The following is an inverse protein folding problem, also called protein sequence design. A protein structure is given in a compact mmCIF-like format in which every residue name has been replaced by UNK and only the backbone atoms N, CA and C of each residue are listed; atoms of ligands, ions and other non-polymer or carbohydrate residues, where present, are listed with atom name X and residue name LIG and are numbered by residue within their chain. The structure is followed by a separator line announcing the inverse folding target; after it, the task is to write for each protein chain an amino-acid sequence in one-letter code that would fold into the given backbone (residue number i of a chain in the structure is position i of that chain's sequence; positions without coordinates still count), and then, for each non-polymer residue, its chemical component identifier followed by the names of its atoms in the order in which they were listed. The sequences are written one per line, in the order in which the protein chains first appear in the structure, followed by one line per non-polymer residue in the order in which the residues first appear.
data_IF_787113135049
#
_entry.id   IF_787113135049
#
_cell.length_a   1.000
_cell.length_b   1.000
_cell.length_c   1.000
_cell.angle_alpha   90.00
_cell.angle_beta   90.00
_cell.angle_gamma   90.00
#
_symmetry.space_group_name_H-M   'P 1'
#
loop_
_entity.id
_entity.type
_entity.pdbx_description
1 polymer ?
#
# COMPACT_ATOMS: atom_id res chain seq x y z
N UNK A 1 -28.03 2.75 -28.12
CA UNK A 1 -28.72 1.26 -27.35
C UNK A 1 -27.86 0.02 -26.85
N UNK A 2 -27.35 0.69 -25.76
CA UNK A 2 -26.60 -0.22 -25.27
C UNK A 2 -26.13 -0.31 -23.43
N UNK A 3 -26.89 -0.61 -22.45
CA UNK A 3 -26.70 -0.42 -21.09
C UNK A 3 -27.64 -1.59 -20.13
N UNK A 4 -27.06 -2.62 -20.17
CA UNK A 4 -27.63 -4.04 -19.14
C UNK A 4 -25.96 -4.57 -18.68
N UNK A 5 -25.80 -3.48 -17.55
CA UNK A 5 -25.98 -4.13 -15.77
C UNK A 5 -26.09 -5.76 -15.55
N UNK A 6 -24.67 -6.12 -15.76
CA UNK A 6 -24.36 -7.17 -14.89
C UNK A 6 -23.58 -6.67 -13.08
N UNK A 7 -24.71 -6.92 -12.59
CA UNK A 7 -24.82 -6.30 -11.03
C UNK A 7 -25.10 -7.65 -10.48
N UNK A 8 -23.79 -8.64 -9.80
CA UNK A 8 -24.33 -9.64 -8.61
C UNK A 8 -22.44 -9.98 -8.86
N UNK A 9 -21.70 -10.32 -8.26
CA UNK A 9 -22.43 -10.84 -6.23
C UNK A 9 -20.66 -10.13 -5.29
N UNK A 10 -20.86 -9.43 -4.43
CA UNK A 10 -20.01 -9.40 -3.41
C UNK A 10 -20.26 -9.62 -1.99
N UNK A 11 -21.75 -9.97 -1.49
CA UNK A 11 -22.02 -9.49 -0.68
C UNK A 11 -22.70 -10.67 0.21
N UNK A 12 -22.42 -12.06 -0.32
CA UNK A 12 -22.57 -13.34 0.30
C UNK A 12 -21.06 -13.92 0.70
N UNK A 13 -20.13 -13.69 1.04
CA UNK A 13 -19.15 -14.07 1.55
C UNK A 13 -19.02 -13.20 3.14
N UNK A 14 -19.90 -12.67 4.02
CA UNK A 14 -20.00 -11.83 4.80
C UNK A 14 -20.77 -12.12 6.36
N UNK A 15 -21.11 -13.49 5.68
CA UNK A 15 -22.44 -14.38 6.70
C UNK A 15 -22.64 -15.39 7.11
N UNK A 16 -21.44 -15.58 7.89
CA UNK A 16 -20.93 -16.65 9.25
C UNK A 16 -20.03 -16.41 10.46
N UNK A 17 -20.30 -15.13 10.58
CA UNK A 17 -19.86 -15.50 12.49
C UNK A 17 -20.77 -14.70 13.43
N UNK A 18 -22.32 -14.80 13.76
CA UNK A 18 -23.29 -14.04 14.30
C UNK A 18 -23.39 -15.03 15.68
N UNK A 19 -22.70 -14.85 16.70
CA UNK A 19 -23.62 -14.97 17.93
C UNK A 19 -22.14 -14.79 19.01
N UNK A 20 -21.99 -13.56 19.25
CA UNK A 20 -21.80 -13.51 20.66
C UNK A 20 -21.92 -11.72 20.77
N UNK A 21 -23.27 -11.92 22.22
CA UNK A 21 -22.98 -10.17 22.58
C UNK A 21 -24.41 -9.41 21.52
N UNK A 22 -25.43 -9.50 22.59
CA UNK A 22 -26.36 -8.61 22.39
C UNK A 22 -25.55 -7.21 23.34
N UNK A 23 -26.20 -5.96 23.16
CA UNK A 23 -26.70 -5.14 23.33
C UNK A 23 -26.95 -3.91 22.44
N UNK A 24 -28.14 -3.39 22.26
CA UNK A 24 -28.95 -2.55 21.54
C UNK A 24 -28.46 -1.13 21.72
N UNK A 25 -27.67 -0.75 23.00
CA UNK A 25 -27.09 0.80 23.39
C UNK A 25 -25.85 1.03 22.54
N UNK A 26 -25.01 0.10 22.03
CA UNK A 26 -23.91 0.91 21.40
C UNK A 26 -23.82 1.09 20.36
N UNK A 27 -24.84 0.42 19.57
CA UNK A 27 -25.15 0.88 18.02
C UNK A 27 -25.24 2.16 17.67
N UNK A 28 -26.15 3.11 18.37
CA UNK A 28 -26.15 4.49 18.29
C UNK A 28 -25.11 5.65 18.15
N UNK A 29 -24.16 5.49 19.00
CA UNK A 29 -22.95 6.28 18.72
C UNK A 29 -21.46 6.10 17.87
N UNK A 30 -22.19 4.69 17.72
CA UNK A 30 -20.62 3.94 16.39
C UNK A 30 -21.46 4.70 14.87
N UNK A 31 -22.56 4.60 14.91
CA UNK A 31 -22.81 5.79 13.32
C UNK A 31 -22.65 6.68 13.19
N UNK A 32 -22.81 7.66 14.30
CA UNK A 32 -22.31 9.14 14.38
C UNK A 32 -21.24 9.21 14.10
N UNK A 33 -20.38 8.51 14.64
CA UNK A 33 -18.67 8.53 14.26
C UNK A 33 -18.03 7.76 12.82
N UNK A 34 -19.01 6.64 12.04
CA UNK A 34 -18.48 6.66 11.14
C UNK A 34 -18.93 6.98 10.04
N UNK A 35 -19.84 7.96 9.97
CA UNK A 35 -20.50 8.92 9.13
C UNK A 35 -19.41 10.29 8.76
N UNK A 36 -18.49 10.75 9.95
CA UNK A 36 -17.78 11.83 10.16
C UNK A 36 -16.22 11.93 9.40
N UNK A 37 -16.14 10.07 9.29
CA UNK A 37 -14.77 9.85 8.81
C UNK A 37 -14.96 9.84 7.12
N UNK A 38 -16.32 9.39 6.68
CA UNK A 38 -16.23 9.05 5.23
C UNK A 38 -16.59 10.49 4.80
N UNK A 39 -16.73 11.87 5.37
CA UNK A 39 -17.18 13.34 4.78
C UNK A 39 -15.57 13.63 4.68
N UNK A 40 -14.57 13.35 5.50
CA UNK A 40 -13.02 13.70 5.63
C UNK A 40 -12.83 13.72 4.18
N UNK A 41 -12.92 12.53 3.47
CA UNK A 41 -12.06 12.12 2.58
C UNK A 41 -12.24 13.01 1.02
N UNK A 42 -11.58 13.75 0.94
CA UNK A 42 -11.05 14.73 -0.10
C UNK A 42 -11.30 14.26 -1.52
N UNK A 43 -10.94 13.15 -1.60
CA UNK A 43 -10.94 12.30 -3.20
C UNK A 43 -11.67 11.04 -3.36
N UNK A 44 -12.42 10.66 -3.92
CA UNK A 44 -13.04 9.35 -4.03
C UNK A 44 -11.65 7.97 -5.03
N UNK A 45 -11.36 8.87 -6.14
CA UNK A 45 -10.09 7.93 -7.10
C UNK A 45 -8.76 8.50 -7.03
N UNK A 46 -8.60 9.58 -7.10
CA UNK A 46 -7.56 10.30 -7.45
C UNK A 46 -6.72 10.48 -6.82
N UNK A 47 -6.52 10.20 -5.22
CA UNK A 47 -5.68 10.84 -4.43
C UNK A 47 -4.73 11.29 -4.65
N UNK A 48 -3.65 11.30 -4.23
CA UNK A 48 -2.13 11.93 -4.50
C UNK A 48 -1.90 12.83 -5.88
N UNK A 49 -2.49 12.19 -6.74
CA UNK A 49 -2.56 12.38 -8.18
C UNK A 49 -3.33 13.47 -8.81
N UNK A 50 -4.29 14.02 -7.33
CA UNK A 50 -5.09 15.17 -7.75
C UNK A 50 -4.14 16.33 -7.59
N UNK A 51 -3.07 16.68 -7.58
CA UNK A 51 -2.16 17.61 -7.81
C UNK A 51 -1.87 18.05 -9.31
N UNK A 52 -2.53 16.78 -10.23
CA UNK A 52 -2.34 16.91 -11.75
C UNK A 52 -3.21 17.74 -12.17
N UNK A 53 -4.50 18.11 -11.24
CA UNK A 53 -6.04 18.21 -11.68
C UNK A 53 -6.40 17.65 -13.48
N UNK A 54 -6.90 18.41 -14.11
CA UNK A 54 -7.31 17.81 -15.34
C UNK A 54 -6.47 17.16 -16.24
N UNK A 55 -4.95 17.36 -16.48
CA UNK A 55 -3.94 17.47 -16.94
C UNK A 55 -3.37 15.88 -17.16
N UNK A 56 -2.57 15.79 -18.56
CA UNK A 56 -2.11 14.48 -18.91
C UNK A 56 -3.09 13.16 -19.16
N UNK A 57 -4.15 13.24 -18.79
CA UNK A 57 -4.96 12.14 -18.83
C UNK A 57 -5.35 10.75 -18.06
N UNK A 58 -6.40 10.26 -18.07
CA UNK A 58 -6.36 8.72 -16.63
C UNK A 58 -5.25 7.72 -16.38
N UNK A 59 -4.62 7.33 -17.87
CA UNK A 59 -4.16 6.60 -17.64
C UNK A 59 -2.45 7.13 -17.25
N UNK A 60 -1.85 7.65 -17.42
CA UNK A 60 -0.73 8.57 -17.06
C UNK A 60 -0.73 8.59 -15.22
N UNK A 61 -1.80 9.30 -15.02
CA UNK A 61 -2.41 9.67 -13.75
C UNK A 61 -2.35 8.41 -12.56
N UNK A 62 -2.91 7.11 -13.46
CA UNK A 62 -2.83 5.70 -12.64
C UNK A 62 -1.67 4.99 -12.68
N UNK A 63 -0.70 5.26 -13.76
CA UNK A 63 0.55 4.57 -13.77
C UNK A 63 1.47 5.44 -12.32
N UNK A 64 1.59 6.87 -12.66
CA UNK A 64 2.49 7.65 -11.89
C UNK A 64 1.70 7.40 -10.53
N UNK A 65 0.57 7.30 -10.09
CA UNK A 65 -0.49 7.19 -8.58
C UNK A 65 0.57 5.81 -7.76
N UNK A 66 0.69 5.00 -8.59
CA UNK A 66 1.32 3.17 -8.28
C UNK A 66 2.60 4.10 -7.87
N UNK A 67 3.63 4.82 -8.29
CA UNK A 67 4.92 4.93 -8.13
C UNK A 67 4.83 6.22 -7.24
N UNK A 68 3.87 6.93 -6.90
CA UNK A 68 4.07 8.03 -5.82
C UNK A 68 3.53 7.44 -4.90
N UNK A 69 2.77 6.72 -4.80
CA UNK A 69 2.47 5.86 -3.18
C UNK A 69 3.56 5.38 -2.94
N UNK A 70 4.13 4.43 -3.46
CA UNK A 70 5.01 3.33 -3.08
C UNK A 70 6.56 4.48 -2.68
N UNK A 71 6.94 5.26 -3.39
CA UNK A 71 8.13 6.04 -3.00
C UNK A 71 7.79 7.03 -1.61
N UNK A 72 6.73 7.18 -1.08
CA UNK A 72 6.40 8.15 -0.57
C UNK A 72 6.11 7.09 1.05
N UNK A 73 5.85 6.01 0.57
CA UNK A 73 5.49 4.69 1.62
C UNK A 73 6.76 4.55 2.47
N UNK A 74 6.66 4.58 3.89
CA UNK A 74 7.48 4.33 4.69
C UNK A 74 7.63 2.99 4.66
N UNK A 75 8.74 2.51 5.16
CA UNK A 75 9.37 0.86 4.56
C UNK A 75 9.83 -0.02 6.10
N UNK A 76 9.78 -1.18 6.35
CA UNK A 76 10.57 -1.63 7.04
C UNK A 76 11.73 -1.49 7.30
N UNK A 77 12.21 -1.11 8.15
CA UNK A 77 14.16 -1.28 8.10
C UNK A 77 14.75 -2.97 8.37
N UNK A 78 15.78 -3.53 7.34
CA UNK A 78 16.04 -4.63 7.50
C UNK A 78 17.21 -4.74 8.77
N UNK A 79 17.07 -3.66 9.74
CA UNK A 79 18.56 -3.83 10.48
C UNK A 79 17.89 -3.16 12.19
N UNK A 80 16.65 -2.73 11.78
CA UNK A 80 15.98 -2.58 13.15
C UNK A 80 14.73 -2.57 13.19
N UNK A 81 14.03 -3.07 12.12
CA UNK A 81 12.82 -3.65 12.07
C UNK A 81 11.52 -2.68 12.33
N UNK A 82 11.59 -1.63 12.12
CA UNK A 82 11.49 0.02 12.65
C UNK A 82 10.91 0.21 10.76
N UNK A 83 9.21 0.71 10.72
CA UNK A 83 8.80 1.31 9.84
C UNK A 83 9.26 2.73 10.03
N UNK A 84 10.70 2.92 9.58
CA UNK A 84 11.29 4.54 9.28
C UNK A 84 12.02 4.79 8.27
N UNK A 85 11.92 4.01 7.28
CA UNK A 85 12.69 3.89 6.01
C UNK A 85 12.07 4.66 5.08
N UNK A 86 12.92 5.94 4.79
CA UNK A 86 12.05 6.63 3.29
C UNK A 86 12.62 7.13 2.36
N UNK A 87 12.28 7.32 1.19
CA UNK A 87 13.19 7.62 0.03
C UNK A 87 13.97 9.19 0.45
N UNK A 88 15.50 9.30 -0.20
CA UNK A 88 16.03 10.39 -0.06
C UNK A 88 16.40 11.08 -1.32
N UNK A 89 17.00 9.76 -1.89
CA UNK A 89 16.96 9.89 -3.43
C UNK A 89 16.73 8.98 -4.40
N UNK A 90 16.78 8.85 -5.57
CA UNK A 90 16.99 7.76 -6.25
C UNK A 90 17.38 6.49 -5.93
N UNK A 91 17.27 5.92 -5.85
CA UNK A 91 18.12 4.43 -5.30
C UNK A 91 18.42 4.49 -3.93
N UNK A 92 18.33 5.39 -3.25
CA UNK A 92 18.75 5.58 -2.04
C UNK A 92 18.17 6.04 -0.77
N UNK A 93 17.92 4.94 -0.11
CA UNK A 93 16.97 5.22 1.21
C UNK A 93 17.53 5.51 2.51
N UNK A 94 16.76 5.87 3.67
CA UNK A 94 17.37 6.54 4.64
C UNK A 94 16.82 6.02 6.08
N UNK A 95 17.34 5.25 7.09
CA UNK A 95 16.47 4.57 8.00
C UNK A 95 16.94 6.20 9.18
N UNK A 96 15.30 6.62 9.80
CA UNK A 96 15.49 7.69 10.38
C UNK A 96 15.83 6.85 11.80
N UNK A 97 15.50 5.79 12.54
CA UNK A 97 15.35 5.37 13.59
C UNK A 97 16.99 4.71 13.79
N UNK A 98 18.03 3.88 12.96
CA UNK A 98 19.16 3.30 13.07
C UNK A 98 20.19 4.31 12.02
N UNK A 99 19.58 5.39 11.18
CA UNK A 99 20.60 6.24 10.53
C UNK A 99 20.87 5.91 9.65
N UNK A 100 20.74 4.52 8.86
CA UNK A 100 21.56 3.28 8.21
C UNK A 100 21.19 3.69 6.53
N UNK A 101 21.93 3.76 5.96
CA UNK A 101 21.16 3.81 4.35
C UNK A 101 21.61 2.67 3.48
N UNK A 102 20.42 2.55 2.88
CA UNK A 102 19.78 1.44 2.50
C UNK A 102 20.13 1.88 0.17
N UNK A 103 21.06 0.98 0.01
CA UNK A 103 20.81 0.80 -1.60
C UNK A 103 19.44 0.36 -2.29
N UNK A 104 18.63 0.90 -2.83
CA UNK A 104 17.67 0.01 -3.43
C UNK A 104 16.75 0.45 -4.99
N UNK A 105 15.81 0.20 -5.02
CA UNK A 105 15.19 0.85 -6.23
C UNK A 105 14.91 1.82 -6.40
N UNK A 106 14.09 2.35 -7.55
CA UNK A 106 14.32 4.06 -7.89
C UNK A 106 12.68 4.34 -6.99
N UNK A 107 11.71 3.82 -6.85
CA UNK A 107 10.32 3.54 -6.32
C UNK A 107 10.36 2.69 -4.97
N UNK A 108 10.68 1.70 -4.63
CA UNK A 108 10.52 0.52 -3.96
C UNK A 108 12.29 0.38 -3.76
N UNK A 109 12.12 0.19 -1.84
CA UNK A 109 13.37 -0.23 -1.42
C UNK A 109 14.15 -1.93 -1.86
N UNK A 110 13.58 -2.80 -2.23
CA UNK A 110 13.37 -3.81 -2.50
C UNK A 110 13.32 -3.96 -3.65
N UNK A 111 13.72 -4.55 -4.98
CA UNK A 111 12.92 -4.58 -6.40
C UNK A 111 12.68 -6.56 -6.28
N UNK A 112 11.80 -6.67 -7.09
CA UNK A 112 11.52 -8.24 -7.31
C UNK A 112 13.01 -8.72 -7.77
N UNK A 113 13.56 -8.44 -9.08
CA UNK A 113 14.67 -8.76 -9.43
C UNK A 113 16.31 -8.90 -8.20
N UNK A 114 15.97 -7.57 -7.59
CA UNK A 114 17.05 -8.12 -6.41
C UNK A 114 17.04 -9.22 -5.36
N UNK A 115 15.47 -9.25 -5.12
CA UNK A 115 14.85 -10.45 -4.63
C UNK A 115 15.11 -11.95 -5.18
N UNK A 116 15.58 -12.01 -6.06
CA UNK A 116 15.88 -13.16 -6.64
C UNK A 116 17.24 -13.67 -6.79
N UNK A 117 17.90 -12.59 -7.10
CA UNK A 117 19.44 -12.44 -7.21
C UNK A 117 20.31 -13.05 -5.81
N UNK A 118 19.11 -12.24 -4.77
CA UNK A 118 19.71 -12.34 -3.00
C UNK A 118 19.24 -14.13 -2.96
N UNK A 119 18.73 -14.73 -3.13
CA UNK A 119 18.12 -16.34 -3.35
C UNK A 119 18.89 -17.26 -4.06
N UNK A 120 19.53 -16.94 -5.71
CA UNK A 120 20.27 -17.60 -6.14
C UNK A 120 21.49 -17.54 -5.79
N UNK A 121 21.71 -15.90 -5.64
CA UNK A 121 23.43 -16.08 -4.82
C UNK A 121 23.43 -17.13 -3.44
N UNK A 122 22.33 -17.33 -2.41
CA UNK A 122 22.58 -18.07 -1.32
C UNK A 122 22.47 -19.47 -1.88
N UNK A 123 21.55 -20.01 -2.82
CA UNK A 123 21.67 -21.47 -3.13
C UNK A 123 22.92 -21.66 -3.56
N UNK A 124 23.57 -20.85 -4.52
CA UNK A 124 24.69 -20.93 -5.57
C UNK A 124 26.03 -21.13 -4.27
N UNK A 125 25.77 -20.21 -3.17
CA UNK A 125 26.80 -20.42 -2.14
C UNK A 125 26.58 -21.85 -1.46
N UNK A 126 25.78 -22.21 -0.92
CA UNK A 126 25.40 -23.30 -0.73
C UNK A 126 26.01 -24.83 -1.34
N UNK A 127 25.78 -24.98 -2.56
CA UNK A 127 26.08 -25.99 -3.13
C UNK A 127 27.46 -25.85 -3.08
N UNK A 128 28.38 -24.39 -3.11
CA UNK A 128 29.92 -24.76 -3.02
C UNK A 128 30.60 -25.15 -2.12
N UNK A 129 30.03 -24.87 -1.19
CA UNK A 129 30.56 -25.07 0.30
C UNK A 129 30.03 -26.71 0.60
N UNK A 130 29.12 -27.55 -0.16
CA UNK A 130 29.27 -29.07 -0.22
C UNK A 130 29.75 -30.01 -0.73
#
# INVERSE_FOLDING_TARGET
MLEKSIRVDWYKSLYLDQKVLENANFRFLSFQLFASILMAKRTKKVGVVGKYGTRYGASLRKQIKKMEITQHAKYTCNFCGKDTVKRKAVGIWHCRACKKVLAGGAWTVSTTTAATVRSTVRRLREIMES
#
